data_IF_237521302199
#
_entry.id   IF_237521302199
#
_cell.length_a   1.000
_cell.length_b   1.000
_cell.length_c   1.000
_cell.angle_alpha   90.00
_cell.angle_beta   90.00
_cell.angle_gamma   90.00
#
_symmetry.space_group_name_H-M   'P 1'
#
loop_
_entity.id
_entity.type
_entity.pdbx_description
1 polymer ?
#
# COMPACT_ATOMS: atom_id res chain seq x y z
N UNK A 1 14.04 -10.20 10.69
CA UNK A 1 13.12 -9.82 10.74
C UNK A 1 12.32 -9.39 9.17
N UNK A 2 13.19 -8.73 8.22
CA UNK A 2 13.10 -8.14 7.18
C UNK A 2 12.66 -9.55 6.41
N UNK A 3 13.10 -10.92 6.34
CA UNK A 3 12.61 -11.76 5.76
C UNK A 3 11.51 -12.05 5.77
N UNK A 4 11.05 -12.25 7.36
CA UNK A 4 9.34 -12.50 7.71
C UNK A 4 8.32 -11.95 7.06
N UNK A 5 8.58 -9.90 7.43
CA UNK A 5 7.98 -9.13 7.12
C UNK A 5 7.44 -9.02 4.97
N UNK A 6 8.79 -9.40 4.79
CA UNK A 6 8.68 -10.13 2.94
C UNK A 6 7.75 -11.02 2.69
N UNK A 7 7.90 -12.53 3.54
CA UNK A 7 6.95 -14.02 3.51
C UNK A 7 5.64 -13.16 3.74
N UNK A 8 5.21 -12.16 5.13
CA UNK A 8 3.66 -11.99 5.37
C UNK A 8 3.24 -11.26 4.51
N UNK A 9 4.50 -10.12 3.67
CA UNK A 9 3.68 -9.29 2.47
C UNK A 9 2.99 -9.91 1.23
N UNK A 10 3.93 -10.54 0.86
CA UNK A 10 3.95 -12.32 -0.09
C UNK A 10 2.65 -13.09 -0.33
N UNK A 11 2.64 -13.20 1.32
CA UNK A 11 1.12 -14.29 1.04
C UNK A 11 -0.11 -13.08 1.17
N UNK A 12 -0.05 -11.74 2.09
CA UNK A 12 -1.07 -11.31 1.72
C UNK A 12 -1.51 -10.93 0.37
N UNK A 13 -0.53 -10.65 -0.37
CA UNK A 13 -0.26 -9.95 -1.82
C UNK A 13 -1.41 -11.71 -2.61
N UNK A 14 -1.05 -12.71 -1.96
CA UNK A 14 -1.80 -14.20 -3.20
C UNK A 14 -3.26 -13.88 -2.62
N UNK A 15 -3.40 -13.13 -1.10
CA UNK A 15 -5.01 -13.61 -0.60
C UNK A 15 -5.81 -12.57 -1.22
N UNK A 16 -5.25 -11.48 -1.71
CA UNK A 16 -5.47 -10.41 -2.39
C UNK A 16 -5.81 -10.89 -3.49
N UNK A 17 -5.51 -11.43 -4.19
CA UNK A 17 -5.79 -12.18 -5.56
C UNK A 17 -7.46 -12.67 -5.59
N UNK A 18 -7.66 -13.61 -4.51
CA UNK A 18 -8.66 -14.16 -4.25
C UNK A 18 -9.24 -13.53 -3.91
N UNK A 19 -9.55 -12.41 -3.22
CA UNK A 19 -10.88 -12.24 -2.71
C UNK A 19 -11.85 -11.54 -3.49
N UNK A 20 -13.08 -11.71 -3.20
CA UNK A 20 -14.01 -11.13 -4.25
C UNK A 20 -14.88 -9.83 -3.62
N UNK A 21 -15.19 -9.79 -2.25
CA UNK A 21 -14.93 -8.89 -1.64
C UNK A 21 -14.37 -7.92 -1.52
N UNK A 22 -15.04 -6.37 -1.89
CA UNK A 22 -14.26 -5.40 -2.22
C UNK A 22 -13.84 -4.53 -0.75
N UNK A 23 -15.01 -4.84 -0.04
CA UNK A 23 -14.32 -5.13 1.98
C UNK A 23 -13.43 -5.49 2.52
N UNK A 24 -13.00 -7.09 2.34
CA UNK A 24 -12.41 -7.69 2.52
C UNK A 24 -10.90 -7.44 2.01
N UNK A 25 -11.08 -6.86 0.68
CA UNK A 25 -9.53 -6.63 0.14
C UNK A 25 -8.87 -5.18 0.23
N UNK A 26 -9.97 -4.22 0.75
CA UNK A 26 -9.41 -2.94 1.51
C UNK A 26 -9.03 -3.65 2.80
N UNK A 27 -9.42 -3.90 3.78
CA UNK A 27 -8.53 -4.45 4.70
C UNK A 27 -7.41 -5.20 4.47
N UNK A 28 -6.88 -5.90 3.46
CA UNK A 28 -6.24 -7.22 3.09
C UNK A 28 -4.93 -6.16 2.92
N UNK A 29 -5.41 -5.16 1.68
CA UNK A 29 -4.22 -3.93 1.47
C UNK A 29 -4.10 -3.01 2.86
N UNK A 30 -4.97 -2.99 3.42
CA UNK A 30 -4.47 -1.77 5.11
C UNK A 30 -3.64 -3.01 5.64
N UNK A 31 -3.40 -4.19 5.78
CA UNK A 31 -2.55 -4.79 6.48
C UNK A 31 -0.91 -4.90 5.71
N UNK A 32 -1.18 -5.12 4.60
CA UNK A 32 -0.19 -5.22 3.79
C UNK A 32 0.47 -3.83 3.75
N UNK A 33 -0.27 -3.02 3.52
CA UNK A 33 0.64 -1.22 3.80
C UNK A 33 1.11 -0.86 5.06
N UNK A 34 0.70 -1.49 6.06
CA UNK A 34 1.38 -1.16 7.51
C UNK A 34 2.76 -1.84 7.38
N UNK A 35 2.43 -3.32 6.95
CA UNK A 35 4.22 -4.30 6.53
C UNK A 35 5.04 -3.71 5.94
N UNK A 36 4.47 -3.06 5.24
CA UNK A 36 5.48 -2.21 3.80
C UNK A 36 5.91 -1.12 4.32
N UNK A 37 5.49 -0.03 5.34
CA UNK A 37 5.50 1.09 6.06
C UNK A 37 6.82 0.46 7.17
N UNK A 38 7.03 -0.55 7.88
CA UNK A 38 7.39 -1.37 8.88
C UNK A 38 8.32 -1.73 8.03
N UNK A 39 8.42 -2.57 7.04
CA UNK A 39 9.59 -3.02 6.05
C UNK A 39 10.77 -1.77 5.91
N UNK A 40 10.03 -0.43 4.94
CA UNK A 40 10.93 0.58 4.75
C UNK A 40 11.22 1.23 5.96
N UNK A 41 10.78 0.90 6.97
CA UNK A 41 11.52 1.69 8.28
C UNK A 41 12.50 0.97 9.20
N UNK A 42 12.93 -0.57 8.41
CA UNK A 42 13.72 -1.28 8.52
C UNK A 42 14.81 -1.24 7.99
N UNK A 43 14.60 -0.69 6.92
CA UNK A 43 16.03 -0.56 5.64
C UNK A 43 16.52 0.86 5.54
N UNK A 44 15.86 1.83 5.60
CA UNK A 44 15.99 2.90 6.01
C UNK A 44 16.72 3.25 7.58
N UNK A 45 17.56 4.18 7.05
CA UNK A 45 17.82 5.03 8.12
C UNK A 45 16.83 6.11 8.87
N UNK A 46 16.08 6.58 7.93
CA UNK A 46 15.69 7.55 8.65
C UNK A 46 14.12 7.55 8.76
N UNK A 47 13.19 7.21 9.63
CA UNK A 47 11.42 7.28 9.63
C UNK A 47 10.87 7.67 9.12
N UNK A 48 11.22 9.19 8.51
CA UNK A 48 10.51 10.33 8.00
C UNK A 48 9.82 10.08 6.59
N UNK A 49 10.95 9.16 5.64
CA UNK A 49 10.12 8.58 4.33
C UNK A 49 8.99 7.52 4.66
N UNK A 50 9.41 6.52 5.63
CA UNK A 50 8.36 5.42 5.94
C UNK A 50 7.20 5.76 6.81
N UNK A 51 7.04 7.02 7.61
CA UNK A 51 5.74 7.32 8.34
C UNK A 51 5.02 8.59 7.30
N UNK A 52 5.80 9.22 5.87
CA UNK A 52 4.95 9.81 5.10
C UNK A 52 4.15 8.93 4.15
N UNK A 53 5.14 7.38 3.47
CA UNK A 53 4.21 6.39 3.08
C UNK A 53 2.99 5.98 3.86
N UNK A 54 3.14 5.78 5.30
CA UNK A 54 2.04 5.37 5.74
C UNK A 54 0.44 6.18 5.79
N UNK A 55 1.20 7.78 6.10
CA UNK A 55 0.08 8.59 6.14
C UNK A 55 -0.80 8.70 4.56
N UNK A 56 -0.03 8.42 3.72
CA UNK A 56 -0.93 8.68 2.01
C UNK A 56 -1.77 7.69 1.94
N UNK A 57 -1.09 6.64 2.28
CA UNK A 57 -1.89 5.07 2.01
C UNK A 57 -3.06 5.03 2.98
N UNK A 58 -3.19 5.46 4.24
CA UNK A 58 -3.98 5.34 5.27
C UNK A 58 -5.25 6.41 4.89
N UNK A 59 -4.99 7.40 4.21
CA UNK A 59 -5.73 8.78 4.03
C UNK A 59 -6.45 8.45 3.35
N UNK A 60 -5.91 7.90 1.67
CA UNK A 60 -6.57 7.11 0.68
C UNK A 60 -7.58 6.11 0.89
N UNK A 61 -7.04 5.50 1.42
CA UNK A 61 -8.04 3.76 1.54
C UNK A 61 -9.08 4.24 2.46
N UNK A 62 -9.06 5.07 3.16
CA UNK A 62 -10.18 5.67 4.09
C UNK A 62 -11.22 6.08 3.28
N UNK A 63 -11.12 7.09 2.19
CA UNK A 63 -11.73 7.25 1.12
C UNK A 63 -12.51 5.92 0.26
N UNK A 64 -11.73 5.10 -0.20
CA UNK A 64 -12.03 4.29 -0.84
C UNK A 64 -13.33 3.68 0.35
N UNK A 65 -12.79 2.98 1.29
CA UNK A 65 -13.83 2.46 2.26
C UNK A 65 -14.97 2.92 2.43
N UNK A 66 -14.96 4.32 2.26
CA UNK A 66 -16.18 5.50 2.81
C UNK A 66 -17.28 5.14 1.50
N UNK A 67 -16.54 5.41 0.29
CA UNK A 67 -17.37 5.21 -1.36
C UNK A 67 -18.04 3.74 -1.04
N UNK A 68 -17.28 2.67 -0.64
CA UNK A 68 -17.64 1.36 -1.05
C UNK A 68 -18.71 0.61 -0.56
N UNK A 69 -18.51 1.55 1.14
CA UNK A 69 -19.40 1.34 2.53
C UNK A 69 -20.90 1.54 1.94
N UNK A 70 -20.89 3.12 1.15
CA UNK A 70 -21.78 3.84 0.95
C UNK A 70 -22.91 2.92 -0.73
N UNK A 71 -21.93 2.47 -1.10
CA UNK A 71 -22.63 1.63 -2.79
C UNK A 71 -23.26 -0.06 -2.19
N UNK A 72 -22.60 -0.53 -1.19
CA UNK A 72 -22.74 -1.96 -1.29
C UNK A 72 -23.16 -2.56 0.18
N UNK A 73 -24.37 -2.93 0.66
CA UNK A 73 -24.68 -3.66 2.00
C UNK A 73 -24.09 -4.90 2.04
N UNK A 74 -23.17 -4.70 3.26
CA UNK A 74 -22.49 -5.80 3.60
C UNK A 74 -22.83 -7.87 3.27
N UNK A 75 -23.00 -7.62 1.93
CA UNK A 75 -22.82 -9.86 1.95
C UNK A 75 -21.70 -9.79 2.03
N UNK A 76 -21.39 -10.44 3.45
CA UNK A 76 -20.02 -11.15 4.11
C UNK A 76 -20.95 -12.83 3.20
N UNK A 77 -20.37 -12.86 1.91
CA UNK A 77 -20.65 -14.09 0.99
C UNK A 77 -19.33 -14.76 1.43
N UNK A 78 -19.58 -15.75 2.23
CA UNK A 78 -18.49 -16.67 2.99
C UNK A 78 -18.92 -17.99 2.55
N UNK A 79 -18.21 -17.82 1.45
CA UNK A 79 -17.99 -18.92 0.61
C UNK A 79 -17.51 -19.70 0.80
N UNK A 80 -18.39 -21.16 0.71
CA UNK A 80 -17.43 -22.34 1.27
C UNK A 80 -15.84 -22.69 1.14
N UNK A 81 -15.36 -22.59 0.24
CA UNK A 81 -14.45 -22.58 -0.76
C UNK A 81 -12.97 -22.11 0.44
N UNK A 82 -13.22 -21.16 1.37
CA UNK A 82 -12.14 -20.62 2.39
C UNK A 82 -11.68 -21.71 2.96
N UNK A 83 -11.53 -23.14 3.35
CA UNK A 83 -11.20 -23.75 3.49
C UNK A 83 -10.10 -24.61 2.57
N UNK A 84 -10.78 -24.25 1.32
CA UNK A 84 -9.24 -25.38 0.11
C UNK A 84 -8.73 -23.74 -0.15
N UNK A 85 -8.73 -22.36 0.37
CA UNK A 85 -7.75 -21.59 0.23
C UNK A 85 -6.65 -20.92 1.43
N UNK A 86 -7.57 -21.51 2.15
CA UNK A 86 -6.54 -21.24 3.53
C UNK A 86 -5.30 -22.72 3.44
N UNK A 87 -5.71 -23.65 2.83
CA UNK A 87 -4.69 -25.21 2.79
C UNK A 87 -3.54 -24.77 1.49
N UNK A 88 -4.14 -23.96 0.77
CA UNK A 88 -3.30 -23.15 -0.61
C UNK A 88 -2.29 -22.39 0.05
N UNK A 89 -2.86 -21.22 1.07
CA UNK A 89 -2.09 -20.72 1.54
C UNK A 89 -0.95 -21.24 2.55
N UNK A 90 -1.00 -21.97 3.57
CA UNK A 90 -0.73 -22.82 4.44
C UNK A 90 0.66 -23.39 3.20
N UNK A 91 0.35 -23.91 2.58
CA UNK A 91 1.42 -24.96 1.69
C UNK A 91 2.50 -23.94 1.12
N UNK A 92 2.09 -23.01 0.29
CA UNK A 92 3.12 -20.99 -0.05
C UNK A 92 3.73 -21.16 1.29
N UNK A 93 3.00 -21.13 2.29
CA UNK A 93 4.21 -20.25 3.51
C UNK A 93 4.93 -21.52 4.24
N UNK A 94 4.69 -22.48 4.14
CA UNK A 94 5.70 -24.06 4.25
C UNK A 94 6.66 -24.03 2.99
N UNK A 95 6.19 -23.81 1.79
CA UNK A 95 7.36 -24.04 0.63
C UNK A 95 8.32 -22.30 0.59
N UNK A 96 7.81 -21.46 1.43
CA UNK A 96 8.63 -20.20 1.71
C UNK A 96 9.59 -20.15 2.85
N UNK A 97 9.05 -20.97 3.97
CA UNK A 97 10.28 -21.17 5.20
C UNK A 97 11.17 -22.18 4.74
N UNK A 98 10.76 -23.02 3.89
CA UNK A 98 12.08 -23.63 3.56
C UNK A 98 13.30 -22.95 2.46
N UNK A 99 12.71 -21.92 1.85
CA UNK A 99 13.58 -21.13 0.84
C UNK A 99 14.10 -19.78 2.02
N UNK A 100 13.80 -19.84 3.06
CA UNK A 100 14.15 -19.15 3.78
C UNK A 100 15.76 -19.46 4.56
N UNK A 101 15.90 -20.41 4.83
CA UNK A 101 16.78 -21.18 5.12
C UNK A 101 18.08 -21.30 4.20
N UNK A 102 17.97 -21.36 2.57
CA UNK A 102 18.60 -21.02 1.35
C UNK A 102 19.02 -19.50 1.27
N UNK A 103 18.54 -18.63 1.60
CA UNK A 103 18.41 -17.26 0.60
C UNK A 103 19.91 -16.37 1.84
N UNK A 104 21.15 -16.16 1.04
CA UNK A 104 22.13 -15.58 1.99
C UNK A 104 21.42 -13.84 2.52
N UNK A 105 20.09 -13.17 2.75
CA UNK A 105 20.57 -12.02 3.29
C UNK A 105 20.83 -11.79 4.26
N UNK A 106 22.37 -11.86 4.60
CA UNK A 106 23.03 -10.72 5.25
C UNK A 106 23.51 -9.35 4.92
N UNK A 107 23.04 -9.19 3.68
CA UNK A 107 23.61 -7.95 2.85
C UNK A 107 22.99 -6.65 3.21
N UNK A 108 22.26 -6.35 4.70
CA UNK A 108 21.39 -5.10 4.88
C UNK A 108 22.50 -4.96 6.10
N UNK A 109 23.71 -5.22 6.25
CA UNK A 109 24.60 -4.81 7.81
C UNK A 109 24.71 -3.09 6.59
N UNK A 110 23.83 -2.17 6.23
CA UNK A 110 24.03 -0.61 6.43
C UNK A 110 25.11 -0.56 7.88
N UNK A 111 26.01 0.02 7.01
CA UNK A 111 26.87 0.17 8.18
C UNK A 111 26.44 1.67 9.20
N UNK A 112 25.97 1.62 10.12
CA UNK A 112 25.69 2.89 10.95
C UNK A 112 26.89 4.03 10.91
N UNK A 113 27.45 4.58 10.19
CA UNK A 113 27.75 5.68 10.41
C UNK A 113 26.88 6.69 10.15
N UNK A 114 26.38 7.14 11.95
CA UNK A 114 25.84 8.18 12.54
C UNK A 114 26.36 9.35 11.67
N UNK A 115 26.31 9.89 10.44
CA UNK A 115 26.57 10.57 9.73
C UNK A 115 25.17 11.52 9.55
N UNK A 116 25.18 12.51 10.12
CA UNK A 116 23.88 13.35 9.97
C UNK A 116 23.59 14.15 8.38
N UNK A 117 23.19 12.86 7.62
CA UNK A 117 23.08 13.30 5.96
C UNK A 117 21.91 12.94 5.54
N UNK A 118 20.79 13.03 7.06
CA UNK A 118 19.56 12.28 6.75
C UNK A 118 18.43 13.61 5.82
N UNK A 119 18.68 14.74 6.17
CA UNK A 119 18.47 16.01 5.44
C UNK A 119 18.78 16.39 4.18
N UNK A 120 19.64 15.27 4.07
CA UNK A 120 20.34 15.44 2.37
C UNK A 120 19.64 15.24 1.18
N UNK A 121 19.08 14.20 1.24
CA UNK A 121 18.31 13.68 0.67
C UNK A 121 17.15 14.87 -0.08
N UNK A 122 16.50 15.07 0.96
CA UNK A 122 15.33 15.93 1.19
C UNK A 122 15.98 17.42 0.47
N UNK A 123 17.04 17.83 1.12
CA UNK A 123 17.65 18.95 0.41
C UNK A 123 18.30 19.13 -1.12
N UNK A 124 18.65 17.87 -1.24
CA UNK A 124 19.34 17.53 -2.46
C UNK A 124 17.98 17.60 -4.03
N UNK A 125 17.19 17.32 -3.28
CA UNK A 125 15.48 17.89 -3.94
C UNK A 125 15.22 18.71 -4.60
N UNK A 126 15.52 20.31 -3.63
CA UNK A 126 15.02 21.64 -3.14
C UNK A 126 15.99 21.91 -4.59
N UNK A 127 17.55 21.37 -4.72
CA UNK A 127 18.63 22.12 -5.03
C UNK A 127 18.00 21.50 -6.82
N UNK A 128 18.97 22.72 -7.43
CA UNK A 128 19.44 22.11 -9.01
C UNK A 128 20.16 21.56 -9.20
N UNK A 129 19.83 20.19 -9.78
CA UNK A 129 19.07 20.35 -10.81
C UNK A 129 17.40 19.90 -11.17
N UNK A 130 17.00 18.96 -9.55
CA UNK A 130 16.33 18.05 -9.24
C UNK A 130 15.10 18.55 -9.15
N UNK A 131 15.08 20.20 -8.46
CA UNK A 131 13.90 20.59 -8.05
C UNK A 131 13.31 21.16 -10.13
N UNK A 132 13.27 20.74 -10.87
CA UNK A 132 12.93 20.75 -11.72
C UNK A 132 11.55 19.81 -12.17
N UNK A 133 11.96 18.46 -11.53
CA UNK A 133 11.29 17.44 -11.10
C UNK A 133 9.87 17.77 -9.98
N UNK A 134 10.17 18.53 -8.72
CA UNK A 134 9.10 19.27 -8.21
C UNK A 134 8.29 19.97 -9.09
N UNK A 135 8.73 20.97 -9.69
CA UNK A 135 8.00 21.62 -10.44
C UNK A 135 6.91 20.66 -11.49
N UNK A 136 7.08 19.40 -12.16
CA UNK A 136 6.92 18.76 -13.21
C UNK A 136 5.73 18.39 -12.42
N UNK A 137 6.14 17.98 -11.17
CA UNK A 137 4.69 17.02 -10.01
C UNK A 137 4.13 18.42 -9.64
N UNK A 138 4.37 18.96 -9.55
CA UNK A 138 3.36 20.32 -8.72
C UNK A 138 2.28 21.08 -10.03
N UNK A 139 2.79 20.43 -11.21
CA UNK A 139 1.84 21.06 -12.39
C UNK A 139 1.36 19.58 -12.73
N UNK A 140 1.21 18.75 -12.69
CA UNK A 140 0.70 17.32 -12.51
C UNK A 140 -0.57 17.41 -11.78
N UNK A 141 0.04 18.05 -10.61
CA UNK A 141 -1.06 17.51 -9.58
C UNK A 141 -2.44 18.67 -9.52
N UNK A 142 -1.45 19.83 -9.96
CA UNK A 142 -2.57 21.28 -10.61
C UNK A 142 -3.62 20.41 -11.73
N UNK A 143 -3.07 20.31 -12.76
CA UNK A 143 -3.42 19.70 -14.13
C UNK A 143 -4.85 18.77 -13.51
N UNK A 144 -4.43 17.67 -12.50
CA UNK A 144 -5.57 17.03 -12.09
C UNK A 144 -6.82 16.63 -10.97
N UNK A 145 -6.24 18.56 -10.73
CA UNK A 145 -7.51 19.56 -9.80
C UNK A 145 -8.09 19.80 -10.91
N UNK A 146 -8.08 20.73 -11.40
CA UNK A 146 -9.05 21.13 -12.47
C UNK A 146 -9.79 19.86 -13.51
N UNK A 147 -8.83 19.04 -14.04
CA UNK A 147 -9.74 17.77 -14.45
C UNK A 147 -10.93 17.06 -13.45
N UNK A 148 -10.52 17.19 -12.10
CA UNK A 148 -11.68 16.85 -11.50
C UNK A 148 -12.58 17.93 -11.08
N UNK A 149 -12.29 19.08 -11.43
CA UNK A 149 -13.66 19.70 -11.34
C UNK A 149 -14.41 19.79 -12.69
N UNK A 150 -14.17 19.75 -13.84
CA UNK A 150 -14.19 19.24 -14.95
C UNK A 150 -15.61 17.96 -15.05
N UNK A 151 -14.62 17.26 -14.27
CA UNK A 151 -15.49 16.14 -13.94
C UNK A 151 -17.02 16.44 -13.20
N UNK A 152 -16.65 16.20 -12.02
CA UNK A 152 -17.93 16.56 -11.05
C UNK A 152 -18.59 17.92 -11.67
N UNK A 153 -18.86 18.60 -12.60
CA UNK A 153 -19.51 19.54 -13.30
C UNK A 153 -20.50 18.52 -14.41
N UNK A 154 -19.99 17.50 -14.81
CA UNK A 154 -21.02 16.39 -15.33
C UNK A 154 -22.22 15.56 -14.45
N UNK A 155 -23.45 16.31 -13.77
CA UNK A 155 -24.05 15.52 -13.20
C UNK A 155 -24.96 14.77 -13.52
N UNK A 156 -24.76 13.60 -13.62
CA UNK A 156 -25.80 12.64 -14.26
C UNK A 156 -25.59 12.29 -11.91
N UNK A 157 -26.57 12.29 -11.37
CA UNK A 157 -26.69 12.35 -10.03
C UNK A 157 -26.43 11.07 -9.20
N UNK A 158 -26.00 11.40 -7.98
CA UNK A 158 -25.78 10.33 -7.24
C UNK A 158 -26.76 8.62 -7.50
N UNK A 159 -25.94 7.62 -7.76
CA UNK A 159 -26.04 6.61 -7.71
C UNK A 159 -26.75 5.75 -6.88
N UNK A 160 -28.35 6.34 -6.49
CA UNK A 160 -29.75 6.36 -5.41
C UNK A 160 -30.12 5.37 -6.65
N UNK A 161 -29.90 3.97 -6.76
CA UNK A 161 -30.51 2.88 -7.14
C UNK A 161 -32.55 3.69 -6.56
N UNK A 162 -32.67 3.90 -8.20
CA UNK A 162 -34.13 3.77 -8.14
C UNK A 162 -35.10 2.69 -7.58
N UNK A 163 -35.53 2.45 -5.99
CA UNK A 163 -36.32 1.60 -5.76
C UNK A 163 -37.40 1.77 -6.69
N UNK A 164 -37.45 0.38 -7.69
CA UNK A 164 -38.63 -0.14 -8.44
C UNK A 164 -39.14 -1.45 -7.39
#
# INVERSE_FOLDING_TARGET
>A
MIKIIILLNILLSITLINMKSPLSSNLIILLQSILLTMMINLIMKTSWISFMLFILYISGLMIIFLYISSIAFNELNINKNYMTSLTKMLLISLLFFMIKLMLPLEMFKYENNFNYEDNYYIMNMMNMPNNLMIYFIMLILFFMLILIIWLLKNNKGPMRQKLN
#
